data_IF_763490187571
#
_entry.id   IF_763490187571
#
_cell.length_a   1.000
_cell.length_b   1.000
_cell.length_c   1.000
_cell.angle_alpha   90.00
_cell.angle_beta   90.00
_cell.angle_gamma   90.00
#
_symmetry.space_group_name_H-M   'P 1'
#
loop_
_entity.id
_entity.type
_entity.pdbx_description
1 polymer ?
#
# COMPACT_ATOMS: atom_id res chain seq x y z
N UNK A 1 -5.55 0.67 -44.81
CA UNK A 1 -4.45 0.27 -43.87
C UNK A 1 -3.08 1.27 -43.26
N UNK A 2 -3.29 1.01 -42.07
CA UNK A 2 -3.86 0.84 -41.08
C UNK A 2 -4.18 1.82 -39.51
N UNK A 3 -5.38 1.55 -38.96
CA UNK A 3 -5.27 2.53 -37.88
C UNK A 3 -4.47 1.89 -36.63
N UNK A 4 -3.52 2.95 -36.30
CA UNK A 4 -2.84 2.94 -35.22
C UNK A 4 -3.97 2.72 -34.11
N UNK A 5 -4.77 2.23 -33.25
CA UNK A 5 -5.17 2.43 -32.29
C UNK A 5 -4.41 2.49 -30.90
N UNK A 6 -4.07 4.17 -30.84
CA UNK A 6 -3.41 4.02 -29.41
C UNK A 6 -4.42 3.51 -28.48
N UNK A 7 -4.09 2.52 -27.76
CA UNK A 7 -4.39 1.91 -26.46
C UNK A 7 -4.01 3.00 -25.73
N UNK A 8 -5.22 3.99 -25.21
CA UNK A 8 -5.32 3.96 -24.16
C UNK A 8 -5.10 3.10 -23.16
N UNK A 9 -3.90 3.87 -22.43
CA UNK A 9 -2.89 2.70 -21.52
C UNK A 9 -4.20 3.32 -20.22
N UNK A 10 -5.22 2.67 -19.59
CA UNK A 10 -6.01 2.91 -19.03
C UNK A 10 -4.48 3.12 -17.60
N UNK A 11 -4.90 4.35 -17.13
CA UNK A 11 -3.85 4.54 -16.05
C UNK A 11 -4.63 3.70 -14.76
N UNK A 12 -4.40 2.44 -14.59
CA UNK A 12 -4.46 2.01 -13.52
C UNK A 12 -3.14 2.40 -12.74
N UNK A 13 -3.61 4.00 -11.94
CA UNK A 13 -3.16 4.12 -10.88
C UNK A 13 -2.48 3.36 -10.36
N UNK A 14 -1.16 3.40 -9.87
CA UNK A 14 -0.56 2.71 -8.97
C UNK A 14 -0.30 2.93 -7.55
N UNK A 15 -0.78 1.99 -6.76
CA UNK A 15 -1.34 2.36 -5.83
C UNK A 15 0.20 2.23 -4.71
N UNK A 16 0.89 2.86 -4.07
CA UNK A 16 1.89 2.94 -3.45
C UNK A 16 1.59 2.33 -1.96
N UNK A 17 2.71 1.30 -1.29
CA UNK A 17 2.36 0.79 0.03
C UNK A 17 3.93 1.52 0.64
N UNK A 18 4.28 2.07 1.25
CA UNK A 18 5.28 3.08 2.37
C UNK A 18 5.70 2.33 3.44
N UNK A 19 6.70 2.04 3.95
CA UNK A 19 7.03 1.47 4.96
C UNK A 19 8.63 2.14 5.59
N UNK A 20 8.56 1.97 7.23
CA UNK A 20 10.10 2.63 7.29
C UNK A 20 10.93 1.03 7.37
N UNK A 21 12.21 1.18 7.01
CA UNK A 21 13.11 0.47 7.11
C UNK A 21 13.48 -0.02 8.57
N UNK A 22 13.61 0.64 10.12
CA UNK A 22 12.86 0.50 11.16
C UNK A 22 11.60 -0.22 11.95
N UNK A 23 10.59 0.16 10.92
CA UNK A 23 9.74 -0.42 11.33
C UNK A 23 9.59 -2.18 10.69
N UNK A 24 11.17 -2.56 10.75
CA UNK A 24 10.54 -4.23 9.95
C UNK A 24 11.20 -4.86 10.85
N UNK A 25 11.25 -4.28 12.34
CA UNK A 25 11.28 -4.67 13.56
C UNK A 25 9.75 -5.38 13.86
N UNK A 26 8.74 -5.20 13.49
CA UNK A 26 7.38 -5.64 13.16
C UNK A 26 6.74 -5.89 12.15
N UNK A 27 7.93 -6.49 11.43
CA UNK A 27 7.57 -7.21 9.92
C UNK A 27 6.68 -6.61 9.01
N UNK A 28 6.71 -4.98 8.97
CA UNK A 28 5.69 -4.58 8.17
C UNK A 28 6.11 -4.34 6.64
N UNK A 29 7.80 -4.69 6.30
CA UNK A 29 7.76 -4.65 5.47
C UNK A 29 7.23 -5.75 4.59
N UNK A 30 7.72 -7.09 5.65
CA UNK A 30 7.01 -8.38 4.94
C UNK A 30 5.41 -8.60 4.61
N UNK A 31 4.73 -7.66 5.24
CA UNK A 31 3.14 -7.53 5.18
C UNK A 31 3.11 -6.13 4.07
N UNK A 32 3.62 -5.77 3.45
CA UNK A 32 3.24 -4.80 2.14
C UNK A 32 4.08 -5.78 1.21
N UNK A 33 4.93 -6.58 1.21
CA UNK A 33 5.60 -7.28 0.01
C UNK A 33 4.92 -8.64 -0.44
N UNK A 34 3.78 -9.30 1.17
CA UNK A 34 3.10 -10.03 0.63
C UNK A 34 1.85 -9.57 -0.50
N UNK A 35 1.66 -8.35 0.01
CA UNK A 35 0.13 -7.67 -1.06
C UNK A 35 0.83 -7.11 -1.89
N UNK A 36 1.58 -6.67 -2.31
CA UNK A 36 2.39 -6.59 -3.58
C UNK A 36 2.86 -7.48 -4.75
N UNK A 37 3.00 -8.91 -3.72
CA UNK A 37 3.21 -10.11 -4.93
C UNK A 37 1.81 -10.70 -5.50
N UNK A 38 0.52 -10.46 -4.62
CA UNK A 38 -0.81 -10.96 -5.04
C UNK A 38 -1.62 -10.09 -5.21
N UNK A 39 -1.07 -8.67 -5.56
CA UNK A 39 -1.95 -7.34 -6.25
C UNK A 39 -1.34 -6.44 -7.27
N UNK A 40 -1.78 -6.82 -8.28
CA UNK A 40 -1.88 -6.00 -9.50
C UNK A 40 -2.42 -4.53 -9.07
N UNK A 41 -1.05 -3.84 -9.55
CA UNK A 41 -1.28 -1.97 -9.44
C UNK A 41 -0.39 -1.66 -8.44
N UNK A 42 0.11 -2.40 -7.39
CA UNK A 42 0.29 -1.92 -6.25
C UNK A 42 1.74 -2.18 -5.98
N UNK A 43 2.75 -1.09 -5.63
CA UNK A 43 3.85 -0.71 -5.20
C UNK A 43 4.60 -0.58 -3.83
N UNK A 44 5.52 -1.63 -3.15
CA UNK A 44 5.98 -1.04 -2.14
C UNK A 44 6.99 -0.51 -2.44
N UNK A 45 7.08 0.68 -1.19
CA UNK A 45 8.76 1.31 -1.51
C UNK A 45 8.97 1.54 -0.07
N UNK A 46 10.10 1.33 0.91
CA UNK A 46 10.85 1.69 1.85
C UNK A 46 11.45 2.96 1.94
N UNK A 47 11.18 3.51 3.00
CA UNK A 47 12.35 4.40 3.43
C UNK A 47 12.94 4.14 4.72
N UNK A 48 13.70 5.27 4.82
CA UNK A 48 14.72 5.62 6.17
C UNK A 48 13.48 6.15 7.31
N UNK A 49 12.74 6.90 7.04
CA UNK A 49 12.19 7.39 8.04
C UNK A 49 10.62 8.14 6.92
N UNK A 50 9.69 7.81 7.47
CA UNK A 50 8.52 8.84 7.08
C UNK A 50 7.98 9.67 8.00
N UNK A 51 8.25 9.93 8.69
CA UNK A 51 8.14 11.13 10.04
C UNK A 51 7.10 10.39 10.80
N UNK A 52 6.67 8.95 10.97
CA UNK A 52 5.72 8.73 11.87
C UNK A 52 6.66 8.01 12.95
N UNK A 53 7.64 8.39 13.56
CA UNK A 53 8.81 7.38 14.15
C UNK A 53 7.60 6.96 15.73
N UNK A 54 6.55 7.60 16.44
CA UNK A 54 5.65 7.52 17.56
C UNK A 54 5.19 5.87 17.35
N UNK A 55 5.11 5.75 16.31
CA UNK A 55 4.18 4.33 15.34
C UNK A 55 5.76 3.46 15.14
N UNK A 56 6.37 4.13 14.56
CA UNK A 56 7.57 2.92 14.50
C UNK A 56 8.56 1.96 15.33
N UNK A 57 8.34 2.59 16.28
CA UNK A 57 8.62 2.07 17.48
C UNK A 57 7.61 0.94 18.25
N UNK A 58 6.72 1.34 18.20
CA UNK A 58 5.69 0.69 19.22
C UNK A 58 5.21 -0.49 18.36
N UNK A 59 4.74 -0.67 16.96
CA UNK A 59 3.57 -1.31 16.33
C UNK A 59 3.59 -1.18 14.80
N UNK A 60 3.45 -2.26 13.82
CA UNK A 60 3.75 -2.67 12.52
C UNK A 60 2.69 -1.00 12.00
N UNK A 61 2.87 -0.39 10.89
CA UNK A 61 2.58 0.60 10.27
C UNK A 61 2.96 0.62 8.73
N UNK A 62 2.08 1.12 7.80
CA UNK A 62 2.28 1.23 6.24
C UNK A 62 1.14 2.65 6.03
N UNK A 63 2.20 3.47 5.33
CA UNK A 63 1.48 4.76 4.40
C UNK A 63 1.15 4.25 2.92
N UNK A 64 -0.56 4.26 2.72
CA UNK A 64 -0.52 4.23 1.17
C UNK A 64 -0.85 5.38 0.71
N UNK A 65 -0.67 5.80 -0.65
CA UNK A 65 -0.54 6.80 -1.51
C UNK A 65 -0.12 8.00 -0.83
N UNK A 66 1.03 8.43 0.16
CA UNK A 66 1.17 9.40 0.96
C UNK A 66 -0.15 9.81 1.76
N UNK A 67 -1.11 9.16 2.32
CA UNK A 67 -2.13 9.44 2.59
C UNK A 67 -2.90 8.59 3.57
N UNK A 68 -3.17 7.84 3.93
CA UNK A 68 -3.37 6.77 4.78
C UNK A 68 -2.40 6.34 5.50
N UNK A 69 -2.30 6.33 6.63
CA UNK A 69 -1.95 5.47 7.77
C UNK A 69 -2.62 4.78 8.20
N UNK A 70 -2.20 3.24 8.05
CA UNK A 70 -2.62 2.39 8.67
C UNK A 70 -1.78 2.01 9.99
N UNK A 71 -2.19 1.34 11.16
CA UNK A 71 -1.68 0.64 12.23
C UNK A 71 -2.10 -0.21 12.26
N UNK A 72 -1.61 -1.52 13.01
CA UNK A 72 -1.88 -2.57 13.43
C UNK A 72 -1.60 -3.00 14.74
N UNK A 73 -1.71 -3.94 15.57
CA UNK A 73 -1.28 -4.60 16.63
C UNK A 73 -0.31 -5.85 16.43
N UNK A 74 -0.50 -6.16 15.10
CA UNK A 74 0.49 -7.20 14.35
C UNK A 74 0.45 -7.29 12.96
N UNK A 75 1.34 -8.17 12.59
CA UNK A 75 2.01 -7.72 11.00
C UNK A 75 0.78 -8.77 10.03
N UNK A 76 0.06 -9.80 11.01
CA UNK A 76 -0.62 -10.13 10.29
C UNK A 76 -2.28 -9.47 9.63
N UNK A 77 -2.54 -8.50 10.92
CA UNK A 77 -3.57 -7.40 10.99
C UNK A 77 -3.17 -5.98 10.37
N UNK A 78 -1.96 -5.94 10.14
CA UNK A 78 -1.66 -4.86 9.11
C UNK A 78 -1.69 -5.53 7.81
N UNK A 79 -1.33 -6.72 7.27
CA UNK A 79 -1.64 -7.23 6.00
C UNK A 79 -3.15 -7.12 5.55
N UNK A 80 -3.98 -7.55 6.60
CA UNK A 80 -5.42 -7.63 6.82
C UNK A 80 -5.83 -5.81 5.99
N UNK A 81 -5.18 -5.05 6.71
CA UNK A 81 -5.75 -3.76 6.41
C UNK A 81 -5.23 -3.10 5.30
N UNK A 82 -4.54 -3.54 4.74
CA UNK A 82 -3.60 -3.12 3.62
C UNK A 82 -4.98 -3.81 2.35
N UNK A 83 -4.76 -4.76 2.58
CA UNK A 83 -5.69 -5.68 1.55
C UNK A 83 -7.19 -5.03 1.42
N UNK A 84 -7.78 -4.58 2.46
CA UNK A 84 -9.05 -4.05 2.57
C UNK A 84 -9.23 -2.82 2.42
N UNK A 85 -8.23 -1.96 2.59
CA UNK A 85 -8.11 -0.40 2.33
C UNK A 85 -8.04 -0.29 0.57
N UNK A 86 -6.78 -1.79 -0.29
CA UNK A 86 -6.57 -1.64 -1.73
C UNK A 86 -7.93 -1.79 -2.31
N UNK A 87 -9.09 -2.79 -1.42
CA UNK A 87 -10.52 -3.06 -1.72
C UNK A 87 -11.23 -1.87 -2.11
N UNK A 88 -10.89 -1.22 -0.99
CA UNK A 88 -12.11 0.27 -1.08
C UNK A 88 -11.20 1.48 -2.07
N UNK A 89 -10.14 1.25 -2.41
CA UNK A 89 -9.48 2.19 -3.49
C UNK A 89 -9.74 2.07 -4.45
N UNK A 90 -9.63 0.14 -4.50
CA UNK A 90 -9.97 0.08 -6.05
C UNK A 90 -11.87 0.00 -6.31
N UNK A 91 -12.75 0.28 -5.60
CA UNK A 91 -14.14 0.85 -5.63
C UNK A 91 -14.19 2.09 -5.53
N UNK A 92 -14.81 3.03 -6.63
CA UNK A 92 -15.17 4.37 -6.39
C UNK A 92 -16.62 4.03 -5.17
N UNK A 93 -16.14 5.16 -4.33
CA UNK A 93 -17.54 5.32 -3.28
C UNK A 93 -19.38 5.44 -4.06
N UNK A 94 -19.79 4.62 -4.12
CA UNK A 94 -20.87 4.90 -5.33
C UNK A 94 -21.85 5.58 -4.01
N UNK A 95 -21.88 6.73 -4.37
CA UNK A 95 -22.62 7.69 -3.59
C UNK A 95 -24.12 7.70 -3.87
N UNK A 96 -25.19 7.57 -3.12
CA UNK A 96 -26.17 7.43 -3.92
C UNK A 96 -26.98 8.57 -2.75
#
# INVERSE_FOLDING_TARGET
MGEIETRETQSLGIVRIETCEDNRAHQSDEAARQVCAHTAGVLHREWACLGHCHNCFKKPFALVDDRILLEADSAEELYSLLLDTLATLKSPPSIK
#
